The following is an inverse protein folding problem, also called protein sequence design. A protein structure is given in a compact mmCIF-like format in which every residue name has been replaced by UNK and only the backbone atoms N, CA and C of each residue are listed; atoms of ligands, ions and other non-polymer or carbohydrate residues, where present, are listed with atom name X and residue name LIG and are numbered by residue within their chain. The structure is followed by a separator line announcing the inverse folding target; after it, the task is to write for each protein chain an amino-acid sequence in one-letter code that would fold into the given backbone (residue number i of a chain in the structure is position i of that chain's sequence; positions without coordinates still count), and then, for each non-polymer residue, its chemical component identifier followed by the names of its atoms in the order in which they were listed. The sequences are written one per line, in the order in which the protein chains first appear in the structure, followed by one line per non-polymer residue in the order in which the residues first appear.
data_IF_288135225069
#
_entry.id   IF_288135225069
#
_cell.length_a   1.000
_cell.length_b   1.000
_cell.length_c   1.000
_cell.angle_alpha   90.00
_cell.angle_beta   90.00
_cell.angle_gamma   90.00
#
_symmetry.space_group_name_H-M   'P 1'
#
loop_
_entity.id
_entity.type
_entity.pdbx_description
1 polymer ?
#
# COMPACT_ATOMS: atom_id res chain seq x y z
N UNK A 1 -6.81 11.51 -39.47
CA UNK A 1 -7.31 10.65 -38.73
C UNK A 1 -6.70 10.60 -37.11
N UNK A 2 -7.11 10.96 -36.39
CA UNK A 2 -6.60 10.58 -35.20
C UNK A 2 -7.43 9.95 -34.30
N UNK A 3 -7.00 8.83 -34.07
CA UNK A 3 -8.13 7.32 -33.30
C UNK A 3 -6.62 7.90 -32.16
N UNK A 4 -7.17 7.47 -30.77
CA UNK A 4 -8.49 7.82 -29.64
C UNK A 4 -8.89 9.19 -30.32
N UNK A 5 -10.72 9.10 -30.34
CA UNK A 5 -11.08 9.96 -30.50
C UNK A 5 -11.95 10.64 -29.32
N UNK A 6 -11.25 11.90 -28.57
CA UNK A 6 -11.66 12.17 -27.52
C UNK A 6 -12.59 12.90 -27.33
N UNK A 7 -13.27 13.49 -26.27
CA UNK A 7 -14.44 14.58 -26.40
C UNK A 7 -13.53 15.98 -26.13
N UNK A 8 -12.28 15.91 -25.60
CA UNK A 8 -11.66 17.12 -25.40
C UNK A 8 -9.85 17.55 -26.21
N UNK A 9 -9.46 18.50 -26.23
CA UNK A 9 -8.35 18.42 -27.20
C UNK A 9 -7.17 17.83 -25.91
N UNK A 10 -6.53 17.39 -26.88
CA UNK A 10 -5.03 16.40 -25.80
C UNK A 10 -4.42 17.19 -24.95
N UNK A 11 -4.55 17.04 -23.76
CA UNK A 11 -3.40 18.11 -22.87
C UNK A 11 -2.14 17.13 -23.11
N UNK A 12 -1.27 18.64 -23.22
CA UNK A 12 0.24 17.73 -23.19
C UNK A 12 0.80 17.52 -21.02
N UNK A 13 1.25 16.51 -21.51
CA UNK A 13 1.66 16.12 -19.58
C UNK A 13 3.53 15.72 -19.63
N UNK A 14 4.31 15.85 -18.94
CA UNK A 14 5.46 15.43 -18.73
C UNK A 14 5.31 13.86 -18.88
N UNK A 15 6.59 13.20 -19.36
CA UNK A 15 6.78 11.51 -19.17
C UNK A 15 6.69 11.68 -17.65
N UNK A 16 7.25 12.41 -16.60
CA UNK A 16 6.88 11.92 -15.02
C UNK A 16 5.81 11.36 -14.79
N UNK A 17 4.77 12.75 -15.25
CA UNK A 17 3.57 13.16 -14.53
C UNK A 17 2.76 12.09 -15.30
N UNK A 18 2.63 11.53 -16.60
CA UNK A 18 1.79 10.39 -17.06
C UNK A 18 2.35 9.39 -16.29
N UNK A 19 4.09 8.91 -16.38
CA UNK A 19 4.42 7.28 -15.69
C UNK A 19 3.62 7.19 -14.21
N UNK A 20 3.78 8.84 -13.65
CA UNK A 20 3.01 8.37 -12.29
C UNK A 20 1.44 8.51 -12.16
N UNK A 21 0.74 8.62 -13.36
CA UNK A 21 -0.76 8.50 -13.10
C UNK A 21 -0.79 7.16 -14.14
N UNK A 22 -0.15 6.83 -14.74
CA UNK A 22 -0.38 5.45 -15.29
C UNK A 22 -0.24 4.54 -14.36
N UNK A 23 1.29 4.07 -13.11
CA UNK A 23 1.35 2.95 -12.33
C UNK A 23 0.44 3.43 -11.58
N UNK A 24 -0.47 4.65 -11.16
CA UNK A 24 -1.03 4.56 -10.09
C UNK A 24 -2.05 4.41 -10.16
N UNK A 25 -2.42 4.45 -11.71
CA UNK A 25 -4.22 3.61 -12.17
C UNK A 25 -3.95 2.28 -11.79
N UNK A 26 -2.82 1.75 -12.12
CA UNK A 26 -2.88 -0.11 -11.99
C UNK A 26 -2.49 -0.50 -10.39
N UNK A 27 -1.82 0.47 -10.21
CA UNK A 27 -2.15 0.38 -8.58
C UNK A 27 -3.49 0.47 -7.57
N UNK A 28 -4.05 1.54 -8.15
CA UNK A 28 -5.35 1.78 -7.72
C UNK A 28 -6.47 0.50 -7.55
N UNK A 29 -6.02 -0.18 -9.34
CA UNK A 29 -7.10 -1.20 -9.78
C UNK A 29 -6.60 -2.45 -8.93
N UNK A 30 -5.40 -2.59 -8.57
CA UNK A 30 -5.01 -3.76 -8.48
C UNK A 30 -5.38 -3.57 -6.74
N UNK A 31 -5.30 -2.58 -5.89
CA UNK A 31 -5.99 -2.47 -4.45
C UNK A 31 -7.67 -2.54 -4.57
N UNK A 32 -8.07 -2.26 -5.60
CA UNK A 32 -9.59 -2.33 -5.29
C UNK A 32 -10.01 -4.08 -5.94
N UNK A 33 -9.08 -4.65 -6.29
CA UNK A 33 -9.36 -6.45 -6.68
C UNK A 33 -9.15 -6.71 -5.33
N UNK A 34 -7.48 -6.42 -4.66
CA UNK A 34 -6.90 -7.00 -3.44
C UNK A 34 -8.18 -6.87 -2.13
N UNK A 35 -8.40 -5.28 -1.80
CA UNK A 35 -9.72 -4.91 -1.03
C UNK A 35 -11.04 -5.82 -1.50
N UNK A 36 -11.14 -6.23 -2.19
CA UNK A 36 -12.43 -7.20 -2.86
C UNK A 36 -12.33 -8.81 -2.49
N UNK A 37 -11.05 -8.96 -3.10
CA UNK A 37 -10.56 -10.31 -2.23
C UNK A 37 -10.62 -10.99 -1.37
N UNK A 38 -9.76 -9.95 -0.21
CA UNK A 38 -10.05 -9.74 1.19
C UNK A 38 -10.79 -10.12 1.94
N UNK A 39 -11.78 -9.14 1.02
CA UNK A 39 -13.15 -9.48 1.92
C UNK A 39 -14.28 -10.92 1.61
N UNK A 40 -14.17 -10.91 0.52
CA UNK A 40 -14.33 -12.27 -0.04
C UNK A 40 -13.85 -13.42 0.45
N UNK A 41 -12.65 -13.60 0.72
CA UNK A 41 -12.02 -15.09 0.88
C UNK A 41 -12.25 -14.84 2.75
N UNK A 42 -12.78 -14.09 3.06
CA UNK A 42 -12.57 -13.41 5.33
C UNK A 42 -11.06 -13.39 5.54
N UNK A 43 -10.28 -12.95 4.39
CA UNK A 43 -8.67 -13.14 5.10
C UNK A 43 -8.66 -11.53 5.56
N UNK A 44 -9.80 -10.60 5.36
CA UNK A 44 -9.56 -9.13 6.22
C UNK A 44 -9.15 -9.34 7.87
N UNK A 45 -9.64 -10.34 8.33
CA UNK A 45 -9.19 -10.63 10.20
C UNK A 45 -7.89 -10.49 10.18
N UNK A 46 -7.21 -11.39 9.23
CA UNK A 46 -5.48 -11.16 9.45
C UNK A 46 -5.09 -9.75 9.43
N UNK A 47 -5.12 -8.69 8.86
CA UNK A 47 -5.28 -7.28 8.83
C UNK A 47 -6.10 -6.39 9.63
N UNK A 48 -7.05 -6.62 10.17
CA UNK A 48 -8.27 -5.79 10.76
C UNK A 48 -8.13 -6.41 12.19
N UNK A 49 -7.44 -5.57 13.40
CA UNK A 49 -7.46 -6.13 14.75
C UNK A 49 -9.07 -6.17 15.05
N UNK A 50 -9.05 -7.63 15.38
CA UNK A 50 -10.37 -7.66 16.26
C UNK A 50 -10.52 -7.55 18.17
N UNK A 51 -8.96 -7.12 18.45
CA UNK A 51 -9.04 -7.24 20.12
C UNK A 51 -8.38 -6.00 19.80
N UNK A 52 -8.25 -5.51 21.20
CA UNK A 52 -7.70 -4.01 21.91
C UNK A 52 -6.26 -5.00 22.42
N UNK A 53 -6.31 -5.93 22.56
CA UNK A 53 -4.40 -6.38 23.05
C UNK A 53 -3.70 -6.49 21.59
N UNK A 54 -4.00 -6.06 20.52
CA UNK A 54 -2.94 -5.55 19.74
C UNK A 54 -2.65 -4.49 19.92
N UNK A 55 -2.71 -3.52 20.59
CA UNK A 55 -1.78 -2.32 21.31
C UNK A 55 -0.57 -2.34 22.05
N UNK A 56 -0.55 -3.46 23.18
CA UNK A 56 0.37 -3.88 24.42
C UNK A 56 1.28 -4.83 23.43
N UNK A 57 0.43 -5.69 22.54
CA UNK A 57 1.39 -7.03 21.86
C UNK A 57 2.46 -6.20 20.74
N UNK A 58 1.84 -4.93 20.12
CA UNK A 58 2.43 -4.37 19.02
C UNK A 58 3.66 -3.33 19.83
N UNK A 59 3.25 -2.86 20.70
CA UNK A 59 4.64 -2.36 21.75
C UNK A 59 6.18 -2.86 22.43
N UNK A 60 5.49 -4.44 22.58
CA UNK A 60 6.61 -5.68 22.47
C UNK A 60 7.24 -5.95 21.26
N UNK A 61 6.49 -5.93 20.51
CA UNK A 61 6.78 -5.93 19.21
C UNK A 61 8.15 -5.42 18.69
N UNK A 62 7.68 -4.03 18.81
CA UNK A 62 8.09 -2.96 18.29
C UNK A 62 9.66 -3.02 19.36
N UNK A 63 9.78 -3.43 20.45
CA UNK A 63 10.87 -3.49 21.58
C UNK A 63 12.06 -4.42 21.09
N UNK A 64 11.17 -5.62 20.67
CA UNK A 64 11.72 -6.62 20.11
C UNK A 64 12.49 -6.75 18.72
N UNK A 65 12.18 -5.58 17.81
CA UNK A 65 12.94 -5.03 16.63
C UNK A 65 13.69 -4.44 17.29
N UNK A 66 13.26 -3.07 17.85
CA UNK A 66 14.32 -2.44 18.06
C UNK A 66 15.57 -2.64 18.98
N UNK A 67 15.38 -3.88 20.20
CA UNK A 67 16.81 -4.56 20.59
C UNK A 67 17.02 -5.61 19.92
N UNK A 68 16.73 -5.65 18.31
CA UNK A 68 17.78 -6.35 17.45
C UNK A 68 17.58 -7.96 18.24
N UNK A 69 16.09 -7.75 18.54
CA UNK A 69 15.99 -9.34 19.04
C UNK A 69 14.28 -9.88 18.39
N UNK A 70 14.80 -10.92 17.39
CA UNK A 70 13.28 -10.80 15.93
C UNK A 70 12.31 -11.48 16.93
N UNK A 71 11.32 -11.06 17.10
CA UNK A 71 10.17 -11.47 17.34
C UNK A 71 9.65 -13.30 16.36
N UNK A 72 8.88 -13.65 17.16
CA UNK A 72 8.56 -15.00 16.14
C UNK A 72 7.25 -14.53 15.26
N UNK A 73 7.92 -14.57 14.68
CA UNK A 73 6.91 -14.64 13.13
C UNK A 73 6.75 -15.78 12.51
N UNK A 74 5.50 -16.43 12.14
CA UNK A 74 4.48 -16.99 12.08
C UNK A 74 3.83 -16.33 10.47
N UNK A 75 4.45 -15.72 9.40
CA UNK A 75 3.57 -15.05 8.21
C UNK A 75 2.45 -16.19 7.78
N UNK A 76 2.74 -17.28 7.79
CA UNK A 76 1.84 -17.97 6.85
C UNK A 76 0.61 -18.35 7.77
N UNK A 77 0.45 -18.23 8.81
CA UNK A 77 -0.41 -18.51 9.72
C UNK A 77 -1.24 -17.04 10.39
N UNK A 78 0.05 -16.06 10.88
CA UNK A 78 -0.65 -14.76 11.01
C UNK A 78 0.69 -13.82 11.45
N UNK A 79 -0.14 -12.67 11.06
CA UNK A 79 1.28 -11.48 11.46
C UNK A 79 1.15 -10.94 12.96
N UNK A 80 2.17 -10.70 13.43
CA UNK A 80 2.41 -10.07 14.88
C UNK A 80 1.66 -8.69 14.70
N UNK A 81 1.08 -8.15 16.05
CA UNK A 81 0.61 -7.26 16.56
C UNK A 81 1.03 -5.89 15.79
N UNK A 82 2.46 -5.39 15.67
CA UNK A 82 2.86 -4.06 14.92
C UNK A 82 3.17 -4.10 13.54
N UNK A 83 2.92 -5.95 12.67
CA UNK A 83 2.37 -5.97 11.56
C UNK A 83 1.53 -5.93 10.73
N UNK A 84 0.54 -6.51 11.83
CA UNK A 84 -1.02 -5.97 11.87
C UNK A 84 -1.97 -4.79 11.79
N UNK A 85 -1.00 -3.67 12.47
CA UNK A 85 -1.68 -2.47 13.07
C UNK A 85 -0.68 -1.53 11.37
N UNK A 86 0.50 -1.92 11.08
CA UNK A 86 1.35 -1.33 9.64
C UNK A 86 0.10 -1.80 8.41
N UNK A 87 0.03 -2.53 8.36
CA UNK A 87 -0.74 -3.43 7.69
C UNK A 87 -2.25 -2.67 7.51
N UNK A 88 -2.88 -2.28 8.57
CA UNK A 88 -4.03 -1.70 8.63
C UNK A 88 -4.28 -0.61 8.32
N UNK A 89 -3.07 0.36 8.89
CA UNK A 89 -2.93 1.77 8.60
C UNK A 89 -2.57 1.92 6.75
N UNK A 90 -1.54 1.14 6.41
CA UNK A 90 -1.41 1.01 4.95
C UNK A 90 -2.61 0.72 4.14
N UNK A 91 -3.07 -0.27 4.24
CA UNK A 91 -4.46 -0.81 3.69
C UNK A 91 -5.36 0.21 3.60
N UNK A 92 -5.56 0.65 4.82
CA UNK A 92 -7.12 1.61 5.19
C UNK A 92 -6.98 3.28 5.28
N UNK A 93 -6.12 3.53 5.94
CA UNK A 93 -5.67 4.71 5.72
C UNK A 93 -4.75 5.80 4.84
N UNK A 94 -3.33 4.91 4.78
CA UNK A 94 -2.47 5.67 3.79
C UNK A 94 -2.99 5.63 2.51
N UNK A 95 -3.62 4.08 1.88
CA UNK A 95 -3.82 4.17 0.45
C UNK A 95 -5.05 4.98 -0.01
N UNK A 96 -6.35 4.93 0.76
CA UNK A 96 -7.51 5.70 0.48
C UNK A 96 -6.73 7.59 0.27
N UNK A 97 -6.12 8.01 1.92
CA UNK A 97 -5.83 8.77 1.65
C UNK A 97 -4.72 9.26 0.39
N UNK A 98 -3.43 8.75 -0.12
CA UNK A 98 -3.07 8.95 -1.79
C UNK A 98 -4.00 8.55 -2.64
N UNK A 99 -4.37 7.88 -2.99
CA UNK A 99 -5.93 7.63 -4.07
C UNK A 99 -6.38 9.04 -4.15
N UNK A 100 -7.11 9.76 -2.85
CA UNK A 100 -7.87 10.48 -2.66
C UNK A 100 -7.27 12.18 -2.80
N UNK A 101 -6.19 12.08 -2.40
CA UNK A 101 -5.01 13.49 -2.82
C UNK A 101 -4.79 13.20 -4.19
N UNK A 102 -4.14 12.19 -5.04
CA UNK A 102 -3.96 12.09 -5.58
C UNK A 102 -5.14 12.26 -7.17
N UNK A 103 -5.94 11.55 -6.77
CA UNK A 103 -7.14 11.91 -7.72
C UNK A 103 -7.77 13.22 -7.79
N UNK A 104 -7.52 14.65 -6.61
CA UNK A 104 -7.60 15.81 -6.67
C UNK A 104 -6.53 17.01 -7.30
N UNK A 105 -5.54 15.96 -7.44
CA UNK A 105 -4.29 16.83 -8.03
C UNK A 105 -4.11 16.19 -9.49
N UNK A 106 -4.86 15.22 -10.04
CA UNK A 106 -4.58 14.59 -11.38
C UNK A 106 -5.36 15.43 -12.14
N UNK A 107 -5.45 15.29 -13.65
CA UNK A 107 -6.52 16.07 -14.43
C UNK A 107 -7.96 15.61 -14.61
N UNK A 108 -7.96 14.17 -13.50
CA UNK A 108 -9.03 13.55 -13.83
C UNK A 108 -10.14 14.39 -12.57
N UNK A 109 -9.67 15.04 -11.75
CA UNK A 109 -10.49 16.24 -11.09
C UNK A 109 -11.43 17.59 -12.12
N UNK A 110 -12.67 17.19 -12.05
CA UNK A 110 -13.28 17.99 -13.18
C UNK A 110 -13.20 19.67 -12.47
N UNK A 111 -12.86 20.85 -13.54
CA UNK A 111 -12.67 21.95 -13.13
C UNK A 111 -14.03 23.02 -12.88
N UNK A 112 -15.27 22.23 -13.28
CA UNK A 112 -16.83 22.31 -12.97
C UNK A 112 -17.21 22.21 -11.90
N UNK A 113 -16.31 21.31 -11.00
CA UNK A 113 -16.81 21.18 -10.00
C UNK A 113 -16.11 22.04 -8.41
N UNK A 114 -16.79 23.91 -8.95
CA UNK A 114 -16.28 24.93 -7.80
C UNK A 114 -16.81 24.72 -6.84
N UNK A 115 -18.09 24.25 -6.14
CA UNK A 115 -18.21 23.84 -5.02
C UNK A 115 -17.12 23.25 -4.10
N UNK A 116 -16.93 21.88 -4.76
CA UNK A 116 -15.64 20.51 -4.02
C UNK A 116 -15.02 21.01 -4.32
N UNK A 117 -13.68 21.73 -5.07
CA UNK A 117 -12.62 22.39 -5.44
C UNK A 117 -12.69 23.37 -3.86
N UNK A 118 -13.68 24.24 -4.19
CA UNK A 118 -13.97 25.59 -2.63
C UNK A 118 -13.40 24.12 -1.24
N UNK A 119 -14.17 23.45 -1.09
CA UNK A 119 -14.38 22.67 -0.23
C UNK A 119 -12.77 22.14 0.29
N UNK A 120 -12.42 21.43 -1.28
CA UNK A 120 -11.41 20.41 -1.20
C UNK A 120 -10.16 21.06 -1.86
N UNK A 121 -9.25 21.89 -1.33
CA UNK A 121 -8.31 22.81 -1.63
C UNK A 121 -7.35 21.86 -2.29
N UNK A 122 -6.81 22.01 -3.62
CA UNK A 122 -5.43 21.17 -4.42
C UNK A 122 -4.25 21.83 -3.06
N UNK A 123 -3.98 22.61 -2.40
CA UNK A 123 -3.44 23.04 -1.40
C UNK A 123 -3.12 21.76 -0.18
N UNK A 124 -4.56 21.52 0.49
CA UNK A 124 -4.82 20.44 1.33
C UNK A 124 -4.85 19.22 0.70
N UNK A 125 -4.86 19.47 -0.33
CA UNK A 125 -4.58 17.72 -1.19
C UNK A 125 -2.97 17.38 -1.12
N UNK A 126 -2.20 18.15 -1.52
CA UNK A 126 -0.94 18.37 -1.19
C UNK A 126 -0.27 18.39 -0.20
N UNK A 127 -0.67 19.28 1.00
CA UNK A 127 -0.26 18.67 2.38
C UNK A 127 -0.65 17.67 2.62
N UNK A 128 -1.62 16.62 2.56
CA UNK A 128 -1.90 15.27 3.10
C UNK A 128 -0.83 14.68 1.55
N UNK A 129 -1.06 14.35 0.90
CA UNK A 129 -0.29 13.23 -0.14
C UNK A 129 1.52 13.41 0.09
N UNK A 130 2.23 14.63 0.57
CA UNK A 130 3.44 14.27 0.90
C UNK A 130 3.79 13.75 1.62
N UNK A 131 3.00 14.13 3.02
CA UNK A 131 3.53 12.87 3.98
C UNK A 131 3.06 11.30 3.71
N UNK A 132 1.69 11.46 3.04
CA UNK A 132 1.33 9.94 3.06
C UNK A 132 2.88 9.52 2.20
N UNK A 133 3.29 9.71 0.83
CA UNK A 133 4.35 9.44 0.45
C UNK A 133 5.20 9.52 0.89
N UNK A 134 5.74 9.96 1.79
CA UNK A 134 7.05 9.98 3.00
C UNK A 134 6.58 8.46 3.91
N UNK A 135 5.44 8.09 4.11
CA UNK A 135 5.28 7.18 4.69
C UNK A 135 5.07 5.64 4.22
N UNK A 136 4.80 5.82 2.90
CA UNK A 136 5.30 5.07 1.99
C UNK A 136 6.54 4.32 1.85
N UNK A 137 7.27 5.43 1.59
CA UNK A 137 9.19 5.48 1.15
C UNK A 137 9.28 4.62 2.38
N UNK A 138 9.05 5.42 3.98
CA UNK A 138 9.64 4.63 5.14
C UNK A 138 9.30 3.34 5.68
N UNK A 139 7.74 2.92 5.18
CA UNK A 139 7.06 1.94 5.03
C UNK A 139 7.55 0.64 4.02
N UNK A 140 8.16 1.08 2.83
CA UNK A 140 8.70 -0.04 1.97
C UNK A 140 10.05 0.11 2.44
N UNK A 141 11.15 0.71 2.98
CA UNK A 141 12.34 0.51 3.24
C UNK A 141 12.56 -0.67 4.85
N UNK A 142 11.43 -0.25 6.18
CA UNK A 142 11.36 -1.39 6.96
C UNK A 142 10.46 -2.70 6.18
N UNK A 143 9.78 -2.40 5.67
CA UNK A 143 9.20 -3.71 4.92
C UNK A 143 10.23 -4.97 4.61
N UNK A 144 10.87 -4.09 3.25
CA UNK A 144 11.77 -4.65 2.68
C UNK A 144 12.75 -5.61 3.39
N UNK A 145 13.62 -4.62 4.54
CA UNK A 145 14.38 -4.72 5.22
C UNK A 145 14.12 -6.18 6.03
N UNK A 146 12.63 -5.75 6.76
CA UNK A 146 12.59 -7.20 7.60
C UNK A 146 12.19 -8.57 7.04
N UNK A 147 11.23 -8.37 5.64
CA UNK A 147 11.45 -9.66 4.64
C UNK A 147 13.05 -10.27 4.17
N UNK A 148 13.90 -9.18 4.27
CA UNK A 148 15.13 -10.07 3.44
C UNK A 148 16.15 -10.42 5.01
N UNK A 149 15.47 -10.03 5.85
CA UNK A 149 16.33 -10.19 7.39
C UNK A 149 15.57 -11.38 8.46
N UNK A 150 14.37 -11.83 7.91
CA UNK A 150 13.54 -12.87 8.97
C UNK A 150 13.60 -13.97 8.62
N UNK A 151 14.23 -14.44 7.54
CA UNK A 151 14.09 -15.44 6.37
C UNK A 151 13.75 -15.27 4.70
N UNK A 152 14.62 -14.32 4.12
CA UNK A 152 14.62 -14.10 2.89
C UNK A 152 13.78 -14.96 1.97
N UNK A 153 14.04 -16.52 2.15
CA UNK A 153 13.78 -17.29 1.14
C UNK A 153 12.64 -17.95 1.39
N UNK A 154 11.91 -18.05 2.91
CA UNK A 154 10.62 -18.36 3.14
C UNK A 154 9.45 -17.23 3.30
N UNK A 155 9.93 -16.26 3.30
CA UNK A 155 8.93 -14.91 3.28
C UNK A 155 8.44 -14.68 1.56
N UNK A 156 9.36 -15.13 0.89
CA UNK A 156 9.50 -14.78 -0.73
C UNK A 156 8.78 -15.87 -0.91
N UNK A 157 8.66 -17.18 -0.97
CA UNK A 157 8.01 -18.78 -1.06
C UNK A 157 6.23 -17.99 -0.23
N UNK A 158 6.26 -17.45 0.83
CA UNK A 158 4.90 -17.01 1.74
C UNK A 158 3.82 -15.81 -0.09
N UNK A 159 5.03 -15.37 -0.31
CA UNK A 159 4.45 -13.91 -0.94
C UNK A 159 4.14 -14.53 -2.87
N UNK A 160 5.17 -15.11 -3.33
CA UNK A 160 5.32 -15.38 -5.06
C UNK A 160 5.14 -16.93 -5.10
N UNK A 161 5.76 -17.72 -3.99
CA UNK A 161 5.17 -18.89 -4.09
C UNK A 161 4.19 -19.65 -3.61
N UNK A 162 3.55 -18.87 -3.30
CA UNK A 162 2.20 -19.88 -2.33
C UNK A 162 2.48 -20.96 -1.93
N UNK A 163 3.30 -20.81 -1.05
CA UNK A 163 4.26 -21.74 0.11
C UNK A 163 4.35 -22.14 1.20
N UNK A 164 5.01 -22.49 2.35
CA UNK A 164 5.52 -23.02 3.47
C UNK A 164 6.60 -23.53 3.32
N UNK A 165 7.79 -23.09 2.41
CA UNK A 165 9.10 -23.99 2.46
C UNK A 165 10.40 -22.45 1.97
N UNK A 166 11.41 -23.58 2.06
CA UNK A 166 12.73 -22.76 2.20
C UNK A 166 13.40 -23.01 1.19
N UNK A 167 12.57 -22.62 -0.04
CA UNK A 167 13.30 -23.26 -1.61
C UNK A 167 13.44 -21.65 -2.64
N UNK A 168 13.83 -21.61 -3.79
CA UNK A 168 14.38 -20.83 -4.55
C UNK A 168 13.28 -20.60 -5.37
N UNK A 169 12.15 -20.89 -5.17
CA UNK A 169 10.84 -21.08 -5.93
C UNK A 169 10.20 -19.59 -5.83
N UNK A 170 9.79 -19.06 -4.83
CA UNK A 170 9.11 -17.75 -4.62
C UNK A 170 10.35 -16.52 -4.99
N UNK A 171 12.17 -16.72 -4.39
CA UNK A 171 12.66 -15.74 -5.23
C UNK A 171 12.93 -15.47 -6.67
N UNK A 172 12.95 -16.87 -7.07
CA UNK A 172 13.04 -16.67 -8.72
C UNK A 172 11.78 -15.90 -9.21
N UNK A 173 10.65 -15.96 -8.90
CA UNK A 173 9.15 -15.20 -9.17
C UNK A 173 9.80 -13.93 -9.25
N UNK A 174 10.14 -13.34 -7.96
CA UNK A 174 10.67 -12.37 -7.64
C UNK A 174 11.19 -11.00 -8.24
N UNK A 175 12.34 -12.18 -9.28
CA UNK A 175 12.73 -10.99 -10.33
C UNK A 175 12.65 -11.13 -10.94
#
# INVERSE_FOLDING_TARGET
TRWPRTKNPPRKISITLWLHLALDSLWFLNGVIFVVLLIVTGHWVRVVPTSWEVIPNALSAALQYASLNWPVENGWVNYNSLQQLAYFVTIFVAAPLAAATGIRMSGAWSANWKRLSAAYPVEVARAIHFPVMLYFVLFLIAHVTLVLSTGALRNLNHMYGGQDAVNWTGAIIFL
#
